data_IF_071677871754
#
_entry.id   IF_071677871754
#
_cell.length_a   1.000
_cell.length_b   1.000
_cell.length_c   1.000
_cell.angle_alpha   90.00
_cell.angle_beta   90.00
_cell.angle_gamma   90.00
#
_symmetry.space_group_name_H-M   'P 1'
#
loop_
_entity.id
_entity.type
_entity.pdbx_description
1 polymer ?
#
# COMPACT_ATOMS: atom_id res chain seq x y z
N UNK A 1 -31.61 -45.71 -0.60
CA UNK A 1 -31.25 -45.03 -2.34
C UNK A 1 -31.72 -44.10 -2.15
N UNK A 2 -30.75 -42.86 -2.05
CA UNK A 2 -30.64 -41.19 -2.34
C UNK A 2 -30.19 -40.70 -3.80
N UNK A 3 -30.54 -39.80 -4.05
CA UNK A 3 -30.53 -38.79 -5.23
C UNK A 3 -29.46 -37.88 -4.66
N UNK A 4 -28.49 -37.29 -5.57
CA UNK A 4 -27.32 -36.46 -5.55
C UNK A 4 -27.61 -35.47 -6.60
N UNK A 5 -27.83 -34.07 -5.98
CA UNK A 5 -28.31 -32.78 -7.74
C UNK A 5 -26.86 -32.46 -7.11
N UNK A 6 -26.29 -32.32 -8.16
CA UNK A 6 -24.87 -31.34 -8.73
C UNK A 6 -25.14 -30.28 -9.65
N UNK A 7 -25.79 -29.05 -10.01
CA UNK A 7 -26.33 -28.58 -11.08
C UNK A 7 -25.25 -27.55 -10.70
N UNK A 8 -24.40 -26.96 -10.10
CA UNK A 8 -23.30 -25.78 -9.67
C UNK A 8 -23.55 -24.99 -9.00
N UNK A 9 -22.19 -23.92 -8.54
CA UNK A 9 -23.14 -23.28 -7.81
C UNK A 9 -22.64 -21.33 -8.21
N UNK A 10 -23.89 -20.41 -7.80
CA UNK A 10 -23.57 -19.57 -8.04
C UNK A 10 -22.96 -18.79 -6.72
N UNK A 11 -22.31 -17.54 -7.24
CA UNK A 11 -21.77 -16.68 -6.06
C UNK A 11 -22.64 -15.60 -6.07
N UNK A 12 -22.89 -15.29 -4.28
CA UNK A 12 -23.94 -14.48 -4.08
C UNK A 12 -23.44 -13.28 -3.92
N UNK A 13 -22.87 -12.55 -4.90
CA UNK A 13 -22.32 -11.88 -5.23
C UNK A 13 -23.09 -10.07 -5.18
N UNK A 14 -24.27 -10.35 -5.25
CA UNK A 14 -25.65 -8.80 -5.62
C UNK A 14 -25.20 -8.20 -4.64
N UNK A 15 -24.77 -8.24 -3.79
CA UNK A 15 -24.86 -6.74 -2.97
C UNK A 15 -23.54 -5.82 -3.33
N UNK A 16 -22.86 -6.36 -4.12
CA UNK A 16 -21.17 -6.14 -4.21
C UNK A 16 -21.56 -5.48 -5.91
N UNK A 17 -21.95 -6.46 -6.89
CA UNK A 17 -21.70 -6.05 -8.09
C UNK A 17 -21.34 -4.96 -8.89
N UNK A 18 -21.88 -3.92 -7.92
CA UNK A 18 -22.00 -2.36 -9.08
C UNK A 18 -21.11 -1.43 -7.69
N UNK A 19 -19.56 -2.12 -7.07
CA UNK A 19 -18.84 -1.76 -5.95
C UNK A 19 -17.72 -2.71 -6.88
N UNK A 20 -17.67 -3.62 -7.15
CA UNK A 20 -16.03 -5.02 -7.57
C UNK A 20 -16.56 -5.45 -8.72
N UNK A 21 -15.62 -5.40 -9.70
CA UNK A 21 -15.56 -6.13 -10.67
C UNK A 21 -15.61 -7.64 -10.21
N UNK A 22 -16.73 -7.95 -11.12
CA UNK A 22 -16.97 -9.34 -10.94
C UNK A 22 -16.28 -10.42 -12.29
N UNK A 23 -15.94 -11.74 -12.12
CA UNK A 23 -15.55 -12.58 -13.31
C UNK A 23 -17.12 -13.31 -14.06
N UNK A 24 -16.51 -13.46 -15.32
CA UNK A 24 -17.73 -13.91 -15.90
C UNK A 24 -18.86 -15.11 -15.27
N UNK A 25 -18.25 -15.84 -13.82
CA UNK A 25 -19.13 -16.37 -13.65
C UNK A 25 -19.96 -16.27 -12.36
N UNK A 26 -19.65 -14.65 -12.13
CA UNK A 26 -20.14 -13.36 -10.74
C UNK A 26 -19.13 -14.17 -9.92
N UNK A 27 -18.29 -14.54 -9.65
CA UNK A 27 -17.17 -14.25 -8.43
C UNK A 27 -16.53 -13.25 -8.52
N UNK A 28 -15.98 -12.50 -7.13
CA UNK A 28 -15.47 -11.09 -6.83
C UNK A 28 -13.73 -12.05 -7.45
N UNK A 29 -13.16 -10.70 -8.38
CA UNK A 29 -11.64 -10.59 -8.84
C UNK A 29 -11.21 -10.15 -7.62
N UNK A 30 -9.86 -11.28 -7.61
CA UNK A 30 -8.63 -10.39 -6.24
C UNK A 30 -7.43 -11.45 -6.87
N UNK A 31 -6.33 -10.33 -6.14
CA UNK A 31 -5.02 -11.09 -6.59
C UNK A 31 -4.55 -11.88 -5.34
N UNK A 32 -3.54 -12.56 -5.26
CA UNK A 32 -3.39 -13.21 -4.75
C UNK A 32 -2.60 -13.05 -3.01
N UNK A 33 -3.19 -11.87 -2.89
CA UNK A 33 -3.30 -11.62 -1.34
C UNK A 33 -4.77 -11.00 -1.11
N UNK A 34 -6.09 -12.28 -1.92
CA UNK A 34 -7.24 -11.46 -1.39
C UNK A 34 -7.80 -10.29 -1.36
N UNK A 35 -7.18 -8.94 -1.92
CA UNK A 35 -7.29 -7.91 -2.32
C UNK A 35 -8.17 -8.00 -2.90
N UNK A 36 -9.43 -6.83 -3.25
CA UNK A 36 -9.96 -6.67 -4.22
C UNK A 36 -9.75 -5.33 -5.20
N UNK A 37 -10.27 -5.20 -5.92
CA UNK A 37 -10.07 -3.23 -6.15
C UNK A 37 -10.63 -2.30 -5.35
N UNK A 38 -11.45 -2.39 -4.02
CA UNK A 38 -11.22 -1.44 -3.27
C UNK A 38 -10.49 -1.57 -2.21
N UNK A 39 -9.91 -0.43 -2.00
CA UNK A 39 -8.77 -0.60 -0.58
C UNK A 39 -9.81 -0.99 0.62
N UNK A 40 -9.03 -1.95 1.67
CA UNK A 40 -9.27 -2.49 2.49
C UNK A 40 -10.72 -3.53 2.12
N UNK A 41 -10.84 -3.69 1.51
CA UNK A 41 -12.15 -5.00 0.94
C UNK A 41 -10.94 -6.08 0.75
N UNK A 42 -11.30 -7.27 1.12
CA UNK A 42 -10.84 -8.47 1.01
C UNK A 42 -12.32 -9.47 0.65
N UNK A 43 -11.96 -10.47 -0.36
CA UNK A 43 -12.50 -11.56 -0.49
C UNK A 43 -11.93 -13.16 -0.51
N UNK A 44 -12.69 -13.63 0.51
CA UNK A 44 -11.79 -15.17 0.45
C UNK A 44 -13.19 -16.51 0.24
N UNK A 45 -12.33 -17.84 -0.16
CA UNK A 45 -13.05 -18.54 -0.32
C UNK A 45 -14.13 -18.92 -1.06
N UNK A 46 -15.09 -19.58 -1.75
CA UNK A 46 -15.78 -19.67 -2.98
C UNK A 46 -16.29 -18.83 -3.68
N UNK A 47 -16.87 -17.38 -3.03
CA UNK A 47 -17.19 -16.61 -3.54
C UNK A 47 -16.06 -15.80 -4.49
N UNK A 48 -14.80 -16.00 -4.55
CA UNK A 48 -13.92 -15.70 -4.76
C UNK A 48 -13.75 -16.16 -6.76
N UNK A 49 -13.09 -15.30 -7.22
CA UNK A 49 -12.58 -15.92 -8.25
C UNK A 49 -11.39 -17.40 -8.25
N UNK A 50 -11.07 -18.49 -8.79
CA UNK A 50 -10.28 -19.60 -8.72
C UNK A 50 -10.75 -20.83 -9.00
N UNK A 51 -9.82 -21.38 -9.77
CA UNK A 51 -10.20 -22.80 -10.22
C UNK A 51 -10.28 -24.22 -9.29
N UNK A 52 -9.74 -23.90 -7.96
CA UNK A 52 -10.42 -24.78 -7.24
C UNK A 52 -11.26 -24.19 -6.39
N UNK A 53 -12.60 -24.66 -5.84
CA UNK A 53 -13.91 -24.34 -4.71
C UNK A 53 -13.78 -25.57 -4.09
N UNK A 54 -13.22 -25.53 -2.73
CA UNK A 54 -12.93 -26.67 -1.91
C UNK A 54 -13.11 -26.01 -0.79
N UNK A 55 -13.29 -26.60 0.75
CA UNK A 55 -13.68 -26.47 2.00
C UNK A 55 -11.49 -25.96 2.43
N UNK A 56 -10.97 -26.89 1.71
CA UNK A 56 -9.41 -26.71 2.40
C UNK A 56 -8.58 -25.23 1.87
N UNK A 57 -9.07 -25.08 0.51
CA UNK A 57 -8.85 -23.69 -0.42
C UNK A 57 -9.19 -22.55 0.27
N UNK A 58 -10.99 -22.57 0.84
CA UNK A 58 -11.44 -21.45 1.61
C UNK A 58 -10.87 -21.37 2.92
N UNK A 59 -10.39 -21.81 3.73
CA UNK A 59 -9.46 -21.70 4.69
C UNK A 59 -8.05 -21.27 4.54
N UNK A 60 -7.17 -21.58 3.69
CA UNK A 60 -6.16 -21.16 3.02
C UNK A 60 -6.40 -19.83 2.73
N UNK A 61 -7.76 -19.21 1.64
CA UNK A 61 -7.54 -18.31 1.50
C UNK A 61 -8.12 -17.22 2.41
N UNK A 62 -9.05 -17.85 3.44
CA UNK A 62 -9.15 -17.18 4.80
C UNK A 62 -7.83 -16.60 5.73
N UNK A 63 -6.65 -17.43 5.84
CA UNK A 63 -5.89 -17.35 6.25
C UNK A 63 -4.79 -16.07 5.46
N UNK A 64 -5.05 -15.93 4.11
CA UNK A 64 -3.93 -15.52 3.65
C UNK A 64 -4.96 -14.11 3.44
N UNK A 65 -6.45 -13.89 3.59
CA UNK A 65 -6.97 -12.50 3.66
C UNK A 65 -6.96 -11.98 5.17
N UNK A 66 -7.07 -12.77 6.24
CA UNK A 66 -6.63 -12.25 7.38
C UNK A 66 -5.18 -11.33 8.02
N UNK A 67 -3.96 -12.11 7.67
CA UNK A 67 -2.82 -11.73 7.43
C UNK A 67 -2.80 -10.46 6.42
N UNK A 68 -3.23 -10.21 5.33
CA UNK A 68 -3.55 -9.78 4.20
C UNK A 68 -4.06 -7.58 4.73
N UNK A 69 -5.64 -8.28 5.53
CA UNK A 69 -6.01 -7.56 6.36
C UNK A 69 -5.36 -6.85 7.51
N UNK A 70 -4.28 -7.64 8.66
CA UNK A 70 -3.79 -7.34 9.20
C UNK A 70 -2.42 -6.03 9.06
N UNK A 71 -1.86 -6.49 7.59
CA UNK A 71 -1.06 -5.34 7.24
C UNK A 71 -1.84 -4.50 6.48
N UNK A 72 -2.57 -4.27 6.51
CA UNK A 72 -3.17 -2.90 5.58
C UNK A 72 -3.40 -2.11 6.75
N UNK A 73 -4.18 -2.34 7.65
CA UNK A 73 -4.09 -1.70 9.41
C UNK A 73 -3.46 -1.20 9.41
N UNK A 74 -2.00 -1.91 9.61
CA UNK A 74 -0.94 -1.40 10.40
C UNK A 74 -0.36 -0.64 9.31
N UNK A 75 -0.52 -0.76 7.95
CA UNK A 75 -0.35 0.18 6.95
C UNK A 75 -0.87 1.54 7.03
N UNK A 76 -2.18 1.54 7.72
CA UNK A 76 -2.93 2.65 7.76
C UNK A 76 -2.68 3.34 8.79
N UNK A 77 -2.52 2.76 9.63
CA UNK A 77 -2.51 3.46 11.60
C UNK A 77 -0.74 4.22 10.68
N UNK A 78 0.04 3.83 10.47
CA UNK A 78 1.27 4.16 9.80
C UNK A 78 1.29 5.44 8.80
N UNK A 79 0.67 4.94 8.52
CA UNK A 79 0.18 6.22 7.41
C UNK A 79 -0.48 7.53 8.06
N UNK A 80 -1.23 7.61 8.75
CA UNK A 80 -2.12 8.36 9.50
C UNK A 80 -1.20 9.16 10.58
N UNK A 81 -0.36 8.15 11.49
CA UNK A 81 0.47 8.73 12.42
C UNK A 81 1.57 9.32 12.11
N UNK A 82 2.14 9.01 11.26
CA UNK A 82 4.00 9.14 10.89
C UNK A 82 3.50 9.85 9.72
N UNK A 83 3.08 9.71 9.28
CA UNK A 83 2.97 10.39 7.19
C UNK A 83 1.94 11.85 7.73
N UNK A 84 0.93 11.43 7.81
CA UNK A 84 -0.12 12.62 7.78
C UNK A 84 -0.12 13.83 8.99
N UNK A 85 1.04 13.38 10.23
CA UNK A 85 0.79 13.95 11.52
C UNK A 85 0.33 14.93 11.75
N UNK A 86 -0.73 15.72 12.66
CA UNK A 86 -1.60 16.54 13.00
C UNK A 86 -0.16 17.90 13.65
N UNK A 87 -0.26 18.76 12.16
CA UNK A 87 0.43 19.69 12.13
C UNK A 87 2.12 19.97 12.25
N UNK A 88 2.50 18.67 11.64
CA UNK A 88 4.11 18.84 11.18
C UNK A 88 4.41 18.28 9.65
N UNK A 89 5.17 19.16 9.00
CA UNK A 89 5.20 18.55 7.70
C UNK A 89 6.39 17.28 7.91
N UNK A 90 5.94 16.28 6.94
CA UNK A 90 6.62 14.95 6.79
C UNK A 90 7.49 14.89 5.62
N UNK A 91 8.13 14.26 5.90
CA UNK A 91 8.96 13.44 4.45
C UNK A 91 9.31 12.00 4.62
N UNK A 92 9.27 11.59 3.59
CA UNK A 92 8.56 10.50 3.14
C UNK A 92 9.52 9.37 2.38
N UNK A 93 10.52 8.91 2.83
CA UNK A 93 11.67 7.97 2.00
C UNK A 93 10.80 6.75 0.96
N UNK A 94 10.42 7.07 0.28
CA UNK A 94 9.82 5.68 -0.62
C UNK A 94 10.89 4.78 -1.48
N UNK A 95 11.46 3.51 -0.95
CA UNK A 95 12.69 3.02 -1.29
C UNK A 95 12.81 1.24 -1.64
N UNK A 96 13.10 1.00 -2.23
CA UNK A 96 12.94 -0.56 -2.48
C UNK A 96 14.59 -1.48 -1.47
N UNK A 97 14.55 -2.23 -0.87
CA UNK A 97 15.32 -2.66 0.11
C UNK A 97 17.01 -3.45 -0.78
N UNK A 98 15.55 -4.00 -1.80
CA UNK A 98 16.48 -4.90 -2.55
C UNK A 98 17.55 -4.25 -3.62
N UNK A 99 16.81 -3.18 -4.21
CA UNK A 99 17.94 -2.02 -5.41
C UNK A 99 18.58 -1.36 -4.70
N UNK A 100 19.86 -1.36 -5.45
CA UNK A 100 21.27 -1.21 -4.79
C UNK A 100 21.36 0.29 -5.21
N UNK A 101 20.83 1.04 -5.79
CA UNK A 101 20.72 2.71 -5.96
C UNK A 101 19.66 2.89 -4.83
N UNK A 102 18.70 2.67 -4.46
CA UNK A 102 17.93 2.81 -3.30
C UNK A 102 18.97 2.89 -1.99
N UNK A 103 19.69 1.86 -1.74
CA UNK A 103 20.79 1.83 -0.60
C UNK A 103 21.49 2.91 -0.66
N UNK A 104 22.03 2.81 -1.76
CA UNK A 104 23.06 4.19 -1.65
C UNK A 104 22.75 5.47 -1.70
N UNK A 105 21.39 6.23 -1.77
CA UNK A 105 20.80 7.02 -1.37
C UNK A 105 20.71 7.03 0.35
N UNK A 106 20.45 6.33 0.83
CA UNK A 106 19.81 5.87 2.18
C UNK A 106 20.80 6.82 3.39
N UNK A 107 22.22 6.75 2.74
CA UNK A 107 22.97 7.78 3.83
C UNK A 107 23.14 9.24 3.12
N UNK A 108 22.69 9.53 2.14
CA UNK A 108 22.10 11.24 1.98
C UNK A 108 20.75 11.39 2.50
N UNK A 109 19.80 10.76 2.59
CA UNK A 109 18.51 10.56 3.22
C UNK A 109 18.69 10.97 4.45
N UNK A 110 19.33 10.21 4.95
CA UNK A 110 19.91 9.88 6.83
C UNK A 110 20.65 11.71 7.21
N UNK A 111 21.33 11.64 6.30
CA UNK A 111 21.49 13.46 6.62
C UNK A 111 20.65 14.50 6.44
N UNK A 112 19.34 14.41 5.61
CA UNK A 112 18.37 15.14 5.69
C UNK A 112 17.67 15.26 6.94
N UNK A 113 17.62 13.52 7.24
CA UNK A 113 16.65 13.74 8.66
C UNK A 113 17.83 14.43 10.08
N UNK A 114 18.59 13.99 9.74
CA UNK A 114 19.63 15.05 11.26
C UNK A 114 19.87 15.95 10.90
N UNK A 115 19.48 16.86 9.71
CA UNK A 115 19.47 18.36 9.64
C UNK A 115 18.28 18.69 10.02
N UNK A 116 16.99 18.11 9.56
CA UNK A 116 15.92 18.77 9.54
C UNK A 116 15.40 17.88 11.15
N UNK A 117 15.85 17.78 12.12
CA UNK A 117 15.30 17.26 13.71
C UNK A 117 14.45 17.98 13.96
N UNK A 118 13.00 17.55 14.61
CA UNK A 118 12.28 18.28 15.54
C UNK A 118 11.34 18.89 14.47
N UNK A 119 11.92 19.40 13.22
CA UNK A 119 10.38 20.12 12.48
C UNK A 119 10.28 19.47 11.49
N UNK A 120 10.51 18.22 10.99
CA UNK A 120 10.50 17.61 10.10
C UNK A 120 9.77 16.16 10.56
N UNK A 121 8.87 15.74 10.47
CA UNK A 121 8.36 13.96 10.85
C UNK A 121 9.01 12.98 9.78
N UNK A 122 10.06 11.82 9.93
CA UNK A 122 11.14 11.43 8.79
C UNK A 122 9.76 9.86 9.19
N UNK A 123 9.74 9.51 7.71
CA UNK A 123 9.55 8.09 7.74
C UNK A 123 9.98 6.98 6.33
N UNK A 124 10.53 6.00 6.76
CA UNK A 124 10.83 5.11 5.27
C UNK A 124 10.11 4.33 5.25
N UNK A 125 9.87 3.94 4.43
CA UNK A 125 8.55 2.90 3.16
C UNK A 125 9.76 2.22 2.59
N UNK A 126 9.70 0.85 3.23
CA UNK A 126 10.03 -0.20 2.15
C UNK A 126 9.17 -1.04 1.30
N UNK A 127 9.36 -0.35 -0.19
CA UNK A 127 8.38 -1.32 -0.76
C UNK A 127 8.49 -2.34 -1.08
N UNK A 128 9.60 -2.81 -1.19
CA UNK A 128 9.28 -4.92 -1.16
C UNK A 128 9.17 -5.33 0.04
N UNK A 129 8.74 -4.48 1.24
CA UNK A 129 7.80 -5.65 2.25
C UNK A 129 6.42 -4.83 1.97
N UNK A 130 6.04 -3.68 1.58
CA UNK A 130 5.29 -3.61 1.67
C UNK A 130 4.91 -1.63 0.78
N UNK A 131 3.76 -2.43 -0.55
CA UNK A 131 3.63 -1.13 -1.34
C UNK A 131 2.43 0.22 -0.91
N UNK A 132 1.69 -0.48 -0.09
CA UNK A 132 0.47 0.12 0.15
C UNK A 132 0.49 1.93 0.27
N UNK A 133 1.79 1.84 1.25
CA UNK A 133 1.88 3.41 1.35
C UNK A 133 2.34 4.02 -0.02
N UNK A 134 3.36 3.22 -1.01
CA UNK A 134 3.93 4.03 -2.00
C UNK A 134 2.29 4.46 -2.78
N UNK A 135 1.48 3.58 -3.06
CA UNK A 135 0.14 3.12 -3.91
C UNK A 135 -0.49 4.45 -3.25
N UNK A 136 -0.94 4.72 -1.95
CA UNK A 136 -1.79 6.04 -1.59
C UNK A 136 -0.92 7.32 -1.72
N UNK A 137 0.42 7.31 -2.26
CA UNK A 137 1.24 8.43 -2.19
C UNK A 137 1.68 8.80 -3.75
N UNK A 138 0.57 7.65 -4.38
CA UNK A 138 1.07 7.93 -6.19
C UNK A 138 2.31 7.53 -6.69
N UNK A 139 3.23 7.19 -5.67
CA UNK A 139 4.51 6.98 -6.26
C UNK A 139 4.98 5.69 -6.81
N UNK A 140 5.15 5.40 -7.80
CA UNK A 140 5.64 4.55 -8.80
C UNK A 140 6.60 4.17 -8.91
N UNK A 141 7.87 4.79 -8.18
CA UNK A 141 9.18 5.04 -9.20
C UNK A 141 10.01 5.46 -7.90
N UNK A 142 11.37 4.49 -7.95
CA UNK A 142 11.76 4.66 -6.33
C UNK A 142 13.20 4.35 -7.32
N UNK A 143 14.23 5.09 -6.15
CA UNK A 143 13.74 5.69 -5.11
C UNK A 143 13.09 7.18 -5.16
N UNK A 144 11.94 7.45 -3.78
CA UNK A 144 11.75 8.74 -4.14
C UNK A 144 11.88 9.21 -2.89
N UNK A 145 11.82 10.62 -2.70
CA UNK A 145 11.93 11.07 -1.52
C UNK A 145 10.39 12.35 -1.58
N UNK A 146 9.06 12.34 -0.78
CA UNK A 146 8.06 12.63 -1.08
C UNK A 146 7.81 13.78 0.18
N UNK A 147 8.18 14.96 -0.02
CA UNK A 147 7.42 15.77 1.04
C UNK A 147 6.19 16.37 1.17
N UNK A 148 5.58 16.14 2.25
CA UNK A 148 3.82 16.36 2.73
C UNK A 148 3.80 17.93 3.74
N UNK A 149 2.87 18.52 3.91
CA UNK A 149 2.60 19.58 4.21
C UNK A 149 1.29 19.66 4.80
N UNK A 150 0.95 19.37 5.81
CA UNK A 150 -1.41 20.10 6.24
C UNK A 150 -1.88 18.77 5.31
N UNK A 151 -1.53 17.59 5.58
CA UNK A 151 -2.13 16.05 4.78
C UNK A 151 -1.69 16.64 3.30
N UNK A 152 -0.86 17.63 2.49
CA UNK A 152 -0.85 17.18 1.24
C UNK A 152 0.71 17.15 0.74
N UNK A 153 0.17 16.52 -0.56
CA UNK A 153 1.67 16.26 -0.96
C UNK A 153 2.14 17.87 -1.93
N UNK A 154 3.23 18.32 -1.47
CA UNK A 154 3.77 19.29 -2.09
C UNK A 154 4.47 19.16 -3.14
N UNK A 155 5.86 17.93 -2.64
CA UNK A 155 7.03 17.78 -3.65
C UNK A 155 6.65 16.16 -3.45
N UNK A 156 7.65 15.52 -4.99
CA UNK A 156 8.13 14.20 -4.99
C UNK A 156 9.13 14.31 -6.00
N UNK A 157 10.24 14.24 -5.16
CA UNK A 157 11.84 14.38 -5.63
C UNK A 157 12.34 12.58 -5.93
N UNK A 158 12.82 12.63 -7.59
CA UNK A 158 13.62 11.71 -8.26
C UNK A 158 14.64 11.51 -7.61
N UNK A 159 15.41 10.24 -7.78
CA UNK A 159 16.64 10.36 -7.40
C UNK A 159 17.60 11.35 -8.01
N UNK A 160 17.76 11.88 -9.23
CA UNK A 160 18.26 13.00 -9.56
C UNK A 160 18.44 14.08 -8.38
N UNK A 161 17.24 14.68 -8.18
CA UNK A 161 16.95 15.71 -7.73
C UNK A 161 17.00 15.30 -6.09
N UNK A 162 16.87 13.66 -5.32
CA UNK A 162 17.56 13.74 -3.97
C UNK A 162 19.10 13.72 -4.16
N UNK A 163 19.88 13.46 -5.12
CA UNK A 163 21.18 13.50 -4.93
C UNK A 163 21.40 15.01 -5.35
N UNK A 164 20.80 16.19 -6.35
CA UNK A 164 20.91 17.57 -6.07
C UNK A 164 20.86 18.49 -5.24
N UNK A 165 20.48 17.88 -4.24
CA UNK A 165 20.03 18.17 -3.13
C UNK A 165 18.98 19.57 -2.83
N UNK A 166 17.99 19.26 -3.78
CA UNK A 166 16.33 20.16 -4.21
C UNK A 166 15.93 20.21 -2.97
N UNK A 167 15.70 19.16 -2.22
CA UNK A 167 15.67 18.89 -0.47
C UNK A 167 15.89 20.39 0.16
N UNK A 168 16.58 21.03 0.26
CA UNK A 168 17.09 22.00 0.80
C UNK A 168 16.56 22.91 0.58
N UNK A 169 15.99 23.30 -0.77
CA UNK A 169 14.99 24.44 -1.22
C UNK A 169 13.73 24.50 -0.70
N UNK A 170 12.89 23.48 -0.78
CA UNK A 170 11.80 23.10 -0.64
C UNK A 170 11.73 23.02 1.18
N UNK A 171 12.38 22.51 2.08
CA UNK A 171 12.20 22.61 3.30
C UNK A 171 12.54 24.19 4.18
N UNK A 172 13.19 25.03 3.56
CA UNK A 172 13.78 26.10 3.29
C UNK A 172 12.36 27.19 3.19
N UNK A 173 11.72 26.71 2.26
CA UNK A 173 10.68 27.72 1.69
C UNK A 173 9.46 27.15 2.36
N UNK A 174 9.44 26.21 3.20
CA UNK A 174 8.13 25.66 4.09
C UNK A 174 8.53 26.03 5.79
N UNK A 175 9.39 26.83 6.15
CA UNK A 175 9.94 27.12 7.30
C UNK A 175 9.77 28.49 7.58
N UNK A 176 9.34 29.27 6.41
CA UNK A 176 9.18 30.87 6.54
C UNK A 176 7.56 30.69 6.28
#
# INVERSE_FOLDING_TARGET
SGLFVAIGIEPRTHLIQDQLPLAEDGSIVTDMHMRTALAGVFAAGDVREKFLKQVATAVGDGAIAGYSAEKYIAESEKFEKQILNDGKPSLVYIWNAVDPVCRDLLQVVEEYKEQYLGNICFTKVDVYKSDGIAKRLGVTQYPSLVYINDGKIVECLDKDQIVSGAMKKIVTQCSA
#
